data_IF_440847111099
#
_entry.id   IF_440847111099
#
_cell.length_a   1.000
_cell.length_b   1.000
_cell.length_c   1.000
_cell.angle_alpha   90.00
_cell.angle_beta   90.00
_cell.angle_gamma   90.00
#
_symmetry.space_group_name_H-M   'P 1'
#
loop_
_entity.id
_entity.type
_entity.pdbx_description
1 polymer ?
#
# COMPACT_ATOMS: atom_id res chain seq x y z
N UNK A 1 -15.18 18.42 -8.63
CA UNK A 1 -14.80 17.43 -8.39
C UNK A 1 -14.96 16.24 -6.90
N UNK A 2 -14.47 14.99 -7.20
CA UNK A 2 -14.91 14.32 -6.91
C UNK A 2 -15.21 13.98 -4.66
N UNK A 3 -15.58 13.88 -4.14
CA UNK A 3 -15.28 14.73 -2.72
C UNK A 3 -15.06 13.16 -1.99
N UNK A 4 -14.06 13.03 -1.25
CA UNK A 4 -13.71 11.64 -0.18
C UNK A 4 -14.60 11.26 0.48
N UNK A 5 -15.37 10.31 0.94
CA UNK A 5 -16.10 9.48 1.96
C UNK A 5 -15.31 8.43 2.48
N UNK A 6 -15.76 8.79 3.82
CA UNK A 6 -14.85 7.78 4.85
C UNK A 6 -16.12 6.26 4.72
N UNK A 7 -15.39 5.00 4.68
CA UNK A 7 -15.66 3.47 4.88
C UNK A 7 -15.33 3.08 5.46
N UNK A 8 -15.59 1.77 6.04
CA UNK A 8 -15.29 0.70 6.86
C UNK A 8 -15.71 -0.24 6.29
N UNK A 9 -15.09 -1.43 6.77
CA UNK A 9 -14.83 -2.60 6.72
C UNK A 9 -14.54 -3.62 8.07
N UNK A 10 -15.42 -4.75 8.44
CA UNK A 10 -14.76 -5.68 9.81
C UNK A 10 -13.67 -6.26 9.19
N UNK A 11 -12.93 -6.91 9.77
CA UNK A 11 -11.58 -7.73 9.58
C UNK A 11 -11.16 -8.31 11.05
N UNK A 12 -11.72 -9.77 11.21
CA UNK A 12 -11.71 -10.58 12.52
C UNK A 12 -12.15 -9.56 13.40
N UNK A 13 -13.41 -8.96 13.41
CA UNK A 13 -14.18 -8.36 14.56
C UNK A 13 -13.33 -6.93 14.75
N UNK A 14 -12.70 -6.35 13.85
CA UNK A 14 -11.45 -5.18 14.37
C UNK A 14 -12.96 -4.30 12.77
N UNK A 15 -13.26 -3.13 13.37
CA UNK A 15 -13.86 -1.97 12.38
C UNK A 15 -12.39 -1.42 11.54
N UNK A 16 -11.98 -1.15 10.23
CA UNK A 16 -10.61 -0.81 9.69
C UNK A 16 -10.99 -0.01 8.87
N UNK A 17 -10.85 1.22 8.76
CA UNK A 17 -11.62 2.46 8.07
C UNK A 17 -10.86 2.57 6.70
N UNK A 18 -11.31 3.54 5.80
CA UNK A 18 -10.63 3.50 4.57
C UNK A 18 -11.37 5.10 3.57
N UNK A 19 -10.53 6.03 3.08
CA UNK A 19 -11.17 6.77 2.23
C UNK A 19 -11.11 6.58 0.72
N UNK A 20 -12.75 6.34 0.58
CA UNK A 20 -13.18 6.33 -1.03
C UNK A 20 -13.09 7.63 -1.97
N UNK A 21 -12.85 7.55 -3.01
CA UNK A 21 -12.55 8.87 -4.00
C UNK A 21 -12.85 8.36 -5.04
N UNK A 22 -14.37 7.97 -5.73
CA UNK A 22 -14.70 7.72 -6.73
C UNK A 22 -15.58 8.70 -7.98
N UNK A 23 -15.92 8.10 -9.19
CA UNK A 23 -16.17 8.58 -10.22
C UNK A 23 -17.49 9.73 -9.93
N UNK A 24 -17.64 10.83 -10.74
CA UNK A 24 -18.69 11.25 -9.94
C UNK A 24 -20.30 10.26 -10.63
N UNK A 25 -21.50 10.44 -9.86
CA UNK A 25 -22.64 9.18 -10.48
C UNK A 25 -22.80 9.53 -12.31
N UNK A 26 -22.65 10.49 -12.39
CA UNK A 26 -22.94 10.53 -13.90
C UNK A 26 -21.67 10.04 -14.80
N UNK A 27 -20.61 9.29 -14.16
CA UNK A 27 -19.52 8.77 -15.19
C UNK A 27 -19.81 7.60 -15.20
N UNK A 28 -20.53 7.07 -16.29
CA UNK A 28 -20.69 5.60 -16.71
C UNK A 28 -19.40 4.56 -16.24
N UNK A 29 -19.59 3.54 -15.41
CA UNK A 29 -18.15 2.60 -15.83
C UNK A 29 -18.04 2.35 -17.23
N UNK A 30 -17.08 1.67 -17.89
CA UNK A 30 -17.28 0.81 -19.11
C UNK A 30 -17.46 -0.44 -18.46
N UNK A 31 -17.68 -1.12 -19.68
CA UNK A 31 -18.37 -2.56 -19.53
C UNK A 31 -17.73 -3.64 -19.15
N UNK A 32 -16.48 -3.56 -18.93
CA UNK A 32 -15.51 -3.86 -17.83
C UNK A 32 -15.63 -3.62 -16.66
N UNK A 33 -15.91 -2.83 -15.45
CA UNK A 33 -15.96 -2.36 -14.87
C UNK A 33 -15.03 -1.01 -14.64
N UNK A 34 -14.82 -0.74 -12.77
CA UNK A 34 -13.96 0.32 -12.94
C UNK A 34 -12.39 -0.05 -12.52
N UNK A 35 -11.06 0.56 -12.84
CA UNK A 35 -10.45 0.11 -11.75
C UNK A 35 -9.65 0.88 -10.34
N UNK A 36 -9.34 0.04 -9.91
CA UNK A 36 -8.69 0.55 -8.58
C UNK A 36 -7.43 0.80 -8.15
N UNK A 37 -7.58 1.88 -7.69
CA UNK A 37 -6.16 2.71 -7.05
C UNK A 37 -6.18 2.47 -5.22
N UNK A 38 -5.46 1.34 -4.60
CA UNK A 38 -5.34 1.34 -3.61
C UNK A 38 -3.85 2.32 -3.10
N UNK A 39 -3.96 3.28 -1.73
CA UNK A 39 -2.54 4.24 -1.87
C UNK A 39 -2.73 3.76 -0.06
N UNK A 40 -1.27 3.65 0.14
CA UNK A 40 -0.93 3.11 1.49
C UNK A 40 -0.19 4.47 1.97
N UNK A 41 -0.05 4.66 2.97
CA UNK A 41 0.39 6.15 3.72
C UNK A 41 1.78 5.01 4.45
N UNK A 42 2.84 6.10 4.79
CA UNK A 42 3.82 6.46 5.49
C UNK A 42 3.54 6.10 7.54
N UNK A 43 4.51 5.76 8.01
CA UNK A 43 4.77 5.90 9.38
C UNK A 43 4.12 6.46 10.02
N UNK A 44 3.34 6.58 11.10
CA UNK A 44 2.33 7.60 11.82
C UNK A 44 1.52 8.86 10.84
N UNK A 45 1.17 8.01 10.21
CA UNK A 45 0.19 8.79 8.78
C UNK A 45 -0.87 8.44 9.51
N UNK A 46 -2.11 8.58 8.15
CA UNK A 46 -3.42 8.15 8.06
C UNK A 46 -3.65 8.31 6.57
N UNK A 47 -4.78 7.90 6.12
CA UNK A 47 -5.26 7.53 5.14
C UNK A 47 -5.77 9.31 4.07
N UNK A 48 -6.19 10.39 5.11
CA UNK A 48 -6.55 11.36 5.00
C UNK A 48 -5.22 12.37 4.82
N UNK A 49 -4.37 11.98 6.02
CA UNK A 49 -2.81 12.63 5.82
C UNK A 49 -1.96 12.19 4.33
N UNK A 50 -1.91 10.80 3.23
CA UNK A 50 -1.43 10.68 2.42
C UNK A 50 -1.98 11.13 1.50
N UNK A 51 -3.37 11.49 1.55
CA UNK A 51 -4.44 12.03 0.48
C UNK A 51 -3.78 13.64 1.01
N UNK A 52 -3.57 14.13 1.41
CA UNK A 52 -3.54 15.77 1.46
C UNK A 52 -2.37 15.50 1.44
N UNK A 53 -1.01 14.81 1.51
CA UNK A 53 0.13 14.75 1.34
C UNK A 53 0.64 14.62 -0.23
N UNK A 54 -0.39 13.82 -0.99
CA UNK A 54 0.24 13.75 -2.17
C UNK A 54 -0.35 14.60 -2.83
N UNK A 55 -0.94 16.09 -2.40
CA UNK A 55 -1.49 17.08 -3.23
C UNK A 55 -2.94 16.88 -3.84
N UNK A 56 -3.69 15.34 -3.15
CA UNK A 56 -4.46 14.95 -4.09
C UNK A 56 -4.48 14.65 -5.26
N UNK A 57 -3.09 14.53 -5.50
CA UNK A 57 -3.13 13.89 -7.66
C UNK A 57 -3.62 12.45 -7.53
N UNK A 58 -3.73 11.91 -6.46
CA UNK A 58 -4.74 10.42 -6.65
C UNK A 58 -6.14 10.65 -7.20
N UNK A 59 -6.89 11.54 -6.23
CA UNK A 59 -7.79 11.85 -6.88
C UNK A 59 -8.25 12.36 -8.27
N UNK A 60 -7.28 12.81 -8.97
CA UNK A 60 -7.49 12.80 -10.59
C UNK A 60 -7.93 11.83 -11.44
N UNK A 61 -7.54 10.78 -10.84
CA UNK A 61 -7.90 9.31 -11.07
C UNK A 61 -9.21 8.89 -11.68
N UNK A 62 -9.87 9.25 -10.10
CA UNK A 62 -11.38 9.19 -10.08
C UNK A 62 -12.34 9.93 -11.32
N UNK A 63 -11.38 11.12 -11.75
CA UNK A 63 -11.83 11.97 -12.84
C UNK A 63 -11.88 11.61 -14.31
N UNK A 64 -11.01 10.49 -14.43
CA UNK A 64 -10.42 9.31 -15.47
C UNK A 64 -11.46 8.15 -14.95
N UNK A 65 -12.39 7.65 -14.16
CA UNK A 65 -12.83 6.58 -14.16
C UNK A 65 -12.74 5.91 -13.04
N UNK A 66 -11.80 5.56 -12.47
CA UNK A 66 -11.05 4.89 -11.27
C UNK A 66 -11.46 5.22 -9.92
N UNK A 67 -11.76 4.18 -9.22
CA UNK A 67 -12.06 4.30 -7.87
C UNK A 67 -10.59 4.38 -6.91
N UNK A 68 -10.60 5.49 -6.21
CA UNK A 68 -9.05 5.67 -5.22
C UNK A 68 -9.70 4.89 -3.65
N UNK A 69 -8.88 4.34 -3.26
CA UNK A 69 -9.11 4.40 -1.99
C UNK A 69 -7.63 4.45 -0.94
N UNK A 70 -7.81 5.25 -0.10
CA UNK A 70 -6.64 5.16 0.68
C UNK A 70 -7.23 4.76 2.19
N UNK A 71 -6.11 3.68 2.35
CA UNK A 71 -6.87 3.21 3.70
C UNK A 71 -5.97 3.53 4.42
N UNK A 72 -6.67 3.36 6.26
CA UNK A 72 -5.98 3.89 7.11
C UNK A 72 -5.30 1.95 7.95
N UNK A 73 -4.01 2.12 8.13
CA UNK A 73 -3.08 1.23 9.30
C UNK A 73 -3.48 1.58 10.76
N UNK A 74 -3.48 0.12 10.84
CA UNK A 74 -3.12 0.38 12.80
C UNK A 74 -2.35 1.13 13.46
N UNK A 75 -3.14 2.06 14.23
CA UNK A 75 -2.32 2.64 14.83
C UNK A 75 -1.53 3.58 13.89
N UNK A 76 -2.14 3.96 12.67
CA UNK A 76 -1.07 4.73 12.10
C UNK A 76 0.01 4.02 11.37
N UNK A 77 0.31 2.85 11.28
CA UNK A 77 1.37 2.17 10.42
C UNK A 77 0.99 0.67 10.08
N UNK A 78 1.88 -0.06 9.49
CA UNK A 78 1.09 -1.63 8.98
C UNK A 78 2.10 -2.50 9.30
N UNK A 79 1.12 -4.06 9.73
CA UNK A 79 2.18 -4.96 9.32
C UNK A 79 2.84 -5.36 8.26
N UNK A 80 3.55 -4.36 7.70
CA UNK A 80 4.17 -4.38 6.38
C UNK A 80 5.32 -5.98 6.00
N UNK A 81 6.22 -5.83 5.33
CA UNK A 81 7.09 -6.88 4.67
C UNK A 81 8.41 -7.13 5.92
N UNK A 82 8.43 -6.37 6.57
CA UNK A 82 9.30 -6.36 7.34
C UNK A 82 9.53 -7.07 8.63
N UNK A 83 10.41 -8.10 8.95
CA UNK A 83 10.07 -8.96 10.39
C UNK A 83 10.51 -7.83 11.31
N UNK A 84 11.71 -7.37 11.15
CA UNK A 84 11.88 -6.46 11.73
C UNK A 84 11.34 -5.20 12.44
N UNK A 85 10.25 -4.77 12.00
CA UNK A 85 9.23 -3.87 11.71
C UNK A 85 8.96 -3.21 13.67
N UNK A 86 9.33 -2.52 14.09
CA UNK A 86 8.65 -2.58 15.25
C UNK A 86 7.36 -1.51 15.57
N UNK A 87 6.80 -1.53 14.33
CA UNK A 87 5.20 -1.00 14.39
C UNK A 87 4.19 -1.29 15.27
N UNK A 88 3.21 -0.70 16.03
CA UNK A 88 2.00 -1.50 16.90
C UNK A 88 1.33 -2.46 15.72
N UNK A 89 1.17 -2.67 14.79
CA UNK A 89 0.27 -3.38 13.76
C UNK A 89 1.12 -4.90 13.53
N UNK A 90 2.66 -4.91 13.61
CA UNK A 90 3.60 -5.86 13.20
C UNK A 90 3.27 -6.27 14.78
N UNK A 91 3.78 -5.78 15.67
CA UNK A 91 3.72 -6.22 17.47
C UNK A 91 2.13 -6.98 17.89
N UNK A 92 1.22 -6.54 17.14
CA UNK A 92 -0.30 -7.03 17.56
C UNK A 92 -0.33 -8.14 16.50
N UNK A 93 0.13 -8.48 15.02
CA UNK A 93 -0.41 -9.36 14.45
C UNK A 93 -1.09 -8.98 13.29
N UNK A 94 -1.48 -7.96 13.59
CA UNK A 94 -2.42 -7.12 12.66
C UNK A 94 -2.77 -7.76 10.86
N UNK A 95 -4.23 -8.25 10.94
CA UNK A 95 -3.79 -8.72 9.28
C UNK A 95 -4.47 -7.94 8.71
N UNK A 96 -3.51 -7.22 7.94
CA UNK A 96 -3.44 -6.42 7.28
C UNK A 96 -3.76 -6.63 5.37
N UNK A 97 -3.46 -7.88 5.36
CA UNK A 97 -3.68 -8.26 4.28
C UNK A 97 -5.61 -8.64 3.93
N UNK A 98 -5.85 -9.47 5.09
CA UNK A 98 -7.34 -9.27 5.09
C UNK A 98 -8.12 -7.90 4.80
N UNK A 99 -7.75 -6.91 5.37
CA UNK A 99 -7.98 -5.73 5.49
C UNK A 99 -7.48 -5.17 3.92
N UNK A 100 -6.88 -5.26 2.89
CA UNK A 100 -6.92 -5.23 1.97
C UNK A 100 -7.71 -5.74 0.99
N UNK A 101 -8.15 -6.97 1.17
CA UNK A 101 -8.43 -7.94 0.84
C UNK A 101 -10.05 -7.43 0.73
N UNK A 102 -10.74 -7.15 1.93
CA UNK A 102 -11.75 -6.95 2.17
C UNK A 102 -12.42 -5.56 1.56
N UNK A 103 -11.50 -4.58 1.31
CA UNK A 103 -11.60 -3.36 0.60
C UNK A 103 -11.44 -3.38 -0.53
N UNK A 104 -11.04 -4.37 -0.91
CA UNK A 104 -11.31 -4.86 -2.69
C UNK A 104 -12.21 -5.10 -3.06
N UNK A 105 -12.93 -6.31 -2.04
CA UNK A 105 -14.41 -6.92 -2.12
C UNK A 105 -15.40 -5.74 -1.57
N UNK A 106 -15.64 -4.75 -0.45
CA UNK A 106 -16.00 -3.87 -0.21
C UNK A 106 -16.48 -3.10 -2.20
N UNK A 107 -15.85 -2.64 -1.96
CA UNK A 107 -15.65 -1.51 -3.95
C UNK A 107 -15.95 -2.31 -4.67
N UNK A 108 -15.63 -3.94 -4.82
CA UNK A 108 -16.07 -4.73 -5.98
C UNK A 108 -17.71 -4.48 -5.88
N UNK A 109 -18.05 -4.91 -4.78
CA UNK A 109 -19.75 -4.99 -4.54
C UNK A 109 -20.54 -3.80 -4.69
N UNK A 110 -19.67 -2.19 -4.24
CA UNK A 110 -20.89 -1.64 -4.15
C UNK A 110 -19.96 -0.32 -5.24
N UNK A 111 -19.09 -0.54 -5.89
CA UNK A 111 -18.36 0.33 -6.77
C UNK A 111 -18.36 0.13 -8.10
N UNK A 112 -18.35 -1.31 -8.36
CA UNK A 112 -18.41 -1.64 -9.54
C UNK A 112 -16.95 -1.85 -10.21
N UNK A 113 -16.06 -2.19 -9.15
CA UNK A 113 -14.58 -1.87 -9.26
C UNK A 113 -14.61 -3.61 -9.89
N UNK A 114 -13.74 -3.35 -10.56
CA UNK A 114 -12.81 -4.93 -11.94
C UNK A 114 -11.61 -5.53 -10.82
N UNK A 115 -12.02 -6.74 -10.54
CA UNK A 115 -11.18 -7.41 -9.37
C UNK A 115 -9.55 -7.43 -10.34
N UNK A 116 -9.81 -7.71 -11.46
CA UNK A 116 -8.33 -7.79 -12.51
C UNK A 116 -7.60 -6.65 -12.82
N UNK A 117 -8.36 -5.52 -12.23
CA UNK A 117 -8.02 -3.58 -12.29
C UNK A 117 -7.36 -3.13 -11.10
N UNK A 118 -7.26 -3.49 -9.86
CA UNK A 118 -6.37 -2.95 -8.76
C UNK A 118 -4.90 -2.81 -8.64
N UNK A 119 -4.68 -1.50 -8.90
CA UNK A 119 -3.60 -1.13 -8.21
C UNK A 119 -3.14 -0.93 -7.20
N UNK A 120 -1.94 -0.65 -6.68
CA UNK A 120 -1.77 -0.31 -5.34
C UNK A 120 -0.22 0.72 -5.16
N UNK A 121 -0.77 1.54 -4.28
CA UNK A 121 0.71 2.68 -4.12
C UNK A 121 1.11 3.14 -3.07
N UNK A 122 2.08 2.81 -2.70
CA UNK A 122 2.65 2.54 -0.88
C UNK A 122 4.17 3.63 -1.02
N UNK A 123 3.67 4.29 -0.06
CA UNK A 123 4.90 5.74 0.39
C UNK A 123 5.59 4.67 1.96
N UNK A 124 6.81 4.92 1.82
CA UNK A 124 7.52 4.76 3.15
C UNK A 124 6.99 3.39 4.03
N UNK A 125 6.74 3.23 5.04
CA UNK A 125 5.89 2.22 5.28
C UNK A 125 4.35 1.40 4.81
N UNK A 126 3.82 2.47 3.73
CA UNK A 126 3.03 1.76 3.10
C UNK A 126 3.60 0.86 2.03
N UNK A 127 4.84 1.43 1.45
CA UNK A 127 5.70 1.01 0.09
C UNK A 127 6.11 -0.58 0.92
N UNK A 128 6.27 -0.69 1.94
CA UNK A 128 6.97 -1.75 2.36
C UNK A 128 5.25 -2.77 3.09
N UNK A 129 4.43 -2.07 2.50
CA UNK A 129 3.13 -3.10 3.05
C UNK A 129 2.56 -3.18 1.54
N UNK A 130 3.26 -2.44 0.82
CA UNK A 130 2.85 -2.66 -1.18
C UNK A 130 3.48 -4.10 -0.89
N UNK A 131 4.85 -4.16 -0.71
CA UNK A 131 5.85 -5.60 -1.40
C UNK A 131 5.08 -6.77 -0.98
N UNK A 132 4.66 -6.49 1.04
CA UNK A 132 4.17 -7.69 1.34
C UNK A 132 2.64 -7.84 0.51
N UNK A 133 1.53 -7.07 0.03
CA UNK A 133 0.57 -7.43 -0.53
C UNK A 133 0.73 -7.89 -1.87
N UNK A 134 1.46 -7.68 -2.86
CA UNK A 134 2.09 -8.00 -4.04
C UNK A 134 3.02 -9.53 -4.23
N UNK A 135 3.64 -10.29 -2.93
CA UNK A 135 3.72 -11.61 -2.69
C UNK A 135 2.82 -12.16 -1.82
N UNK A 136 1.45 -11.68 -0.82
CA UNK A 136 0.64 -12.61 -0.49
C UNK A 136 -0.36 -12.87 -1.31
N UNK A 137 -0.52 -11.89 -1.84
CA UNK A 137 -1.72 -11.52 -3.02
C UNK A 137 -1.23 -11.56 -4.26
N UNK A 138 -0.98 -12.28 -4.63
CA UNK A 138 -0.24 -11.63 -6.22
C UNK A 138 -1.50 -11.67 -7.32
N UNK A 139 -2.28 -12.65 -6.89
CA UNK A 139 -3.23 -12.76 -8.26
C UNK A 139 -4.85 -11.45 -8.17
N UNK A 140 -4.51 -11.07 -7.35
CA UNK A 140 -5.27 -9.92 -6.57
C UNK A 140 -5.21 -8.25 -6.91
N UNK A 141 -3.78 -8.15 -7.50
CA UNK A 141 -2.87 -6.97 -7.81
C UNK A 141 -2.41 -6.92 -9.25
N UNK A 142 -3.01 -5.79 -10.16
CA UNK A 142 -2.38 -5.95 -11.54
C UNK A 142 -0.95 -5.40 -11.79
N UNK A 143 -1.02 -4.20 -10.73
CA UNK A 143 0.02 -3.86 -10.61
C UNK A 143 0.69 -2.95 -9.43
N UNK A 144 1.94 -2.81 -9.05
CA UNK A 144 2.07 -1.76 -8.33
C UNK A 144 2.84 -0.87 -8.32
N UNK A 145 3.38 0.00 -7.17
CA UNK A 145 3.86 1.91 -7.21
C UNK A 145 4.75 1.77 -6.01
N UNK A 146 5.97 1.73 -5.54
CA UNK A 146 6.40 1.80 -4.58
C UNK A 146 6.99 3.01 -4.47
N UNK A 147 7.05 4.12 -3.49
CA UNK A 147 7.89 5.69 -3.52
C UNK A 147 8.21 5.49 -1.65
N UNK A 148 9.34 5.82 -1.51
CA UNK A 148 10.61 5.85 -0.65
C UNK A 148 10.54 4.56 -0.10
N UNK A 149 10.59 3.52 -0.14
CA UNK A 149 10.74 1.96 -0.02
C UNK A 149 11.46 1.31 -0.31
N UNK A 150 12.26 0.10 -0.12
CA UNK A 150 13.25 -0.71 -0.69
C UNK A 150 12.36 -2.11 -0.70
N UNK A 151 13.42 -3.12 -1.20
CA UNK A 151 13.03 -4.70 -0.45
C UNK A 151 14.24 -4.82 0.79
N UNK A 152 13.13 -5.16 1.58
CA UNK A 152 14.01 -6.01 2.85
C UNK A 152 15.07 -7.01 2.75
N UNK A 153 15.85 -6.89 3.27
CA UNK A 153 17.28 -7.76 3.38
C UNK A 153 16.47 -9.67 3.55
N UNK A 154 17.15 -10.17 2.98
CA UNK A 154 16.69 -11.85 3.02
C UNK A 154 16.42 -12.40 4.49
N UNK A 155 17.21 -11.88 5.28
CA UNK A 155 16.77 -11.97 7.02
C UNK A 155 15.94 -10.93 7.73
N UNK A 156 15.26 -10.13 6.91
CA UNK A 156 13.85 -8.90 7.35
C UNK A 156 12.81 -9.37 6.91
N UNK A 157 12.90 -10.26 5.49
CA UNK A 157 12.26 -10.51 4.83
C UNK A 157 11.23 -11.63 5.26
N UNK A 158 9.53 -10.86 5.48
CA UNK A 158 8.79 -12.49 5.68
C UNK A 158 8.04 -13.12 4.26
N UNK A 159 7.99 -12.10 3.40
CA UNK A 159 7.77 -12.86 2.23
C UNK A 159 8.38 -13.97 1.12
N UNK A 160 9.79 -14.16 2.09
CA UNK A 160 10.28 -15.16 1.78
C UNK A 160 9.70 -16.80 1.19
N UNK A 161 8.53 -16.87 1.92
CA UNK A 161 7.96 -18.25 2.18
C UNK A 161 6.64 -18.27 0.66
N UNK A 162 6.71 -17.32 -0.04
CA UNK A 162 5.61 -17.31 -0.83
C UNK A 162 6.51 -17.43 -2.21
N UNK A 163 5.86 -17.95 -3.26
CA UNK A 163 6.74 -18.11 -4.88
C UNK A 163 6.30 -16.52 -5.37
N UNK A 164 7.52 -16.23 -5.71
CA UNK A 164 7.39 -14.66 -6.82
C UNK A 164 6.48 -14.75 -8.52
N UNK A 165 5.45 -14.35 -8.71
CA UNK A 165 4.90 -13.97 -9.53
C UNK A 165 5.56 -12.61 -10.68
N UNK A 166 5.77 -12.76 -12.01
CA UNK A 166 5.33 -11.32 -12.69
C UNK A 166 4.30 -10.54 -12.35
N UNK A 167 4.85 -9.42 -12.23
CA UNK A 167 4.30 -8.26 -11.77
C UNK A 167 4.61 -6.61 -12.44
N UNK A 168 3.60 -5.74 -12.59
CA UNK A 168 4.36 -4.65 -12.76
C UNK A 168 4.50 -3.63 -11.87
N UNK A 169 5.63 -3.40 -11.58
CA UNK A 169 5.90 -2.79 -10.26
C UNK A 169 6.90 -1.37 -10.89
N UNK A 170 6.90 0.05 -10.57
CA UNK A 170 7.25 0.89 -10.59
C UNK A 170 7.76 1.55 -9.18
N UNK A 171 9.45 1.73 -9.55
CA UNK A 171 9.77 2.32 -8.09
C UNK A 171 10.13 3.18 -8.32
N UNK A 172 9.98 4.66 -7.40
CA UNK A 172 10.81 5.77 -7.05
C UNK A 172 11.10 6.22 -5.52
N UNK A 173 12.52 6.09 -5.60
CA UNK A 173 13.51 6.45 -4.23
C UNK A 173 14.42 7.30 -4.67
N UNK A 174 14.26 8.99 -3.78
CA UNK A 174 14.94 9.57 -3.67
C UNK A 174 16.72 9.51 -2.98
N UNK A 175 17.43 10.00 -3.59
CA UNK A 175 18.89 9.59 -3.28
C UNK A 175 19.42 10.09 -2.32
N UNK A 176 18.87 11.16 -1.86
CA UNK A 176 19.40 11.97 -0.46
C UNK A 176 18.32 11.35 0.64
N UNK A 177 17.31 10.28 0.53
CA UNK A 177 16.35 9.91 1.33
C UNK A 177 16.99 9.52 2.36
N UNK A 178 17.17 10.53 3.95
CA UNK A 178 18.01 10.45 5.05
C UNK A 178 17.22 8.88 6.15
N UNK A 179 15.77 8.09 5.82
CA UNK A 179 15.09 7.57 6.35
C UNK A 179 15.37 6.08 5.77
N UNK A 180 15.44 6.18 4.71
CA UNK A 180 15.28 4.85 3.89
C UNK A 180 16.61 5.05 3.14
N UNK A 181 17.62 4.86 3.22
CA UNK A 181 18.63 4.97 2.53
C UNK A 181 18.61 4.49 1.33
N UNK A 182 18.96 5.23 0.11
CA UNK A 182 19.25 5.04 -0.86
C UNK A 182 20.18 3.86 -1.29
N UNK A 183 21.02 3.96 -0.48
CA UNK A 183 22.27 2.93 -0.84
C UNK A 183 22.03 1.62 0.14
N UNK A 184 20.91 1.59 0.53
CA UNK A 184 20.57 0.43 1.69
C UNK A 184 20.94 0.76 3.13
N UNK A 185 20.77 -0.14 3.92
CA UNK A 185 20.71 -0.22 5.44
C UNK A 185 20.98 -1.39 6.04
N UNK A 186 21.81 -1.87 7.09
CA UNK A 186 21.67 -3.13 7.80
C UNK A 186 20.98 -2.58 8.97
N UNK A 187 20.65 -3.85 10.00
CA UNK A 187 19.40 -3.48 10.89
C UNK A 187 20.60 -3.39 12.05
N UNK A 188 21.88 -3.22 11.64
CA UNK A 188 22.18 -2.43 13.35
C UNK A 188 23.02 -1.20 12.65
N UNK A 189 22.45 -0.20 13.42
CA UNK A 189 22.94 1.13 14.28
C UNK A 189 22.12 1.82 14.60
N UNK A 190 21.89 2.42 15.72
CA UNK A 190 21.06 3.28 16.60
C UNK A 190 20.11 4.89 15.69
N UNK A 191 20.11 4.43 14.22
CA UNK A 191 19.79 5.96 13.79
C UNK A 191 17.68 5.62 13.85
N UNK A 192 17.11 6.82 13.61
CA UNK A 192 15.49 6.61 13.63
C UNK A 192 14.63 5.94 12.35
N UNK A 193 15.24 4.77 11.75
CA UNK A 193 14.75 3.92 10.84
C UNK A 193 14.33 2.71 12.01
N UNK A 194 13.30 2.24 11.83
CA UNK A 194 12.48 1.37 12.74
C UNK A 194 11.98 0.28 12.31
N UNK A 195 12.72 -0.34 11.08
CA UNK A 195 12.35 -1.69 10.70
C UNK A 195 13.37 -2.75 10.12
N UNK A 196 14.74 -2.76 11.13
CA UNK A 196 15.61 -4.13 10.29
C UNK A 196 16.25 -3.37 8.99
N UNK A 197 17.16 -4.18 8.86
CA UNK A 197 17.79 -4.01 7.38
C UNK A 197 17.28 -4.22 5.77
N UNK A 198 17.34 -3.29 4.64
CA UNK A 198 16.77 -3.00 3.75
C UNK A 198 18.04 -2.86 2.78
N UNK A 199 17.71 -3.68 1.61
CA UNK A 199 18.93 -3.83 0.48
C UNK A 199 18.88 -2.24 -0.24
N UNK A 200 19.68 -1.96 -0.82
CA UNK A 200 19.73 -0.51 -2.05
C UNK A 200 19.09 -0.94 -2.66
N UNK A 201 18.04 0.80 -3.21
CA UNK A 201 17.14 0.39 -4.20
C UNK A 201 17.48 0.31 -5.56
N UNK A 202 18.38 0.01 -6.45
CA UNK A 202 19.39 -0.44 -7.79
C UNK A 202 19.16 -2.12 -7.19
N UNK A 203 19.13 -2.54 -5.91
CA UNK A 203 19.03 -4.06 -5.72
C UNK A 203 17.31 -4.45 -5.68
N UNK A 204 16.77 -3.43 -4.98
CA UNK A 204 15.59 -3.94 -4.52
C UNK A 204 14.58 -3.65 -6.24
N UNK A 205 15.19 -3.41 -6.95
CA UNK A 205 14.61 -2.94 -8.55
C UNK A 205 15.20 -3.78 -9.78
N UNK A 206 16.64 -5.28 -9.20
CA UNK A 206 16.28 -6.11 -9.25
C UNK A 206 15.61 -7.40 -9.34
N UNK A 207 15.50 -7.71 -7.92
CA UNK A 207 14.51 -8.56 -7.14
C UNK A 207 13.33 -8.47 -8.31
#
# INVERSE_FOLDING_TARGET
MSSAVKRSVLVAGMRRTYLRVAPAAAATASATGRALVLVLHGSNQSANTIRRYSDRTFDSLAGRGAVVAYLDGFHGDWNDARVGSISAARRNEIDDIAFVTAVIDDLAAHDRVDRDRVFIVGFSAGGYMTIRVIHEIPDRIAGAGLISATHADAANFIGSRYESAPMAVTMFHGTSDIFVKYGGQSAWRGGAFRGGGVVSAPAAAKY
#
